data_IF_553425956718
#
_entry.id   IF_553425956718
#
_cell.length_a   1.000
_cell.length_b   1.000
_cell.length_c   1.000
_cell.angle_alpha   90.00
_cell.angle_beta   90.00
_cell.angle_gamma   90.00
#
_symmetry.space_group_name_H-M   'P 1'
#
loop_
_entity.id
_entity.type
_entity.pdbx_description
1 polymer ?
#
# COMPACT_ATOMS: atom_id res chain seq x y z
N UNK A 1 18.54 -2.53 10.31
CA UNK A 1 18.31 -2.50 8.71
C UNK A 1 18.95 -1.65 8.33
N UNK A 2 19.47 -1.19 6.97
CA UNK A 2 20.40 -0.22 6.23
C UNK A 2 18.99 -0.32 4.78
N UNK A 3 18.21 1.29 4.93
CA UNK A 3 18.13 1.60 3.93
C UNK A 3 19.19 2.96 3.19
N UNK A 4 18.38 1.94 1.76
CA UNK A 4 19.22 2.48 0.42
C UNK A 4 18.23 3.92 -0.02
N UNK A 5 18.34 4.99 -0.52
CA UNK A 5 17.93 6.17 -0.75
C UNK A 5 18.35 6.12 -2.29
N UNK A 6 17.92 5.70 -3.53
CA UNK A 6 18.52 5.58 -4.96
C UNK A 6 17.84 6.80 -5.59
N UNK A 7 17.88 7.99 -6.28
CA UNK A 7 17.32 8.44 -7.17
C UNK A 7 18.03 8.27 -8.39
N UNK A 8 17.34 8.05 -9.92
CA UNK A 8 18.06 8.56 -11.12
C UNK A 8 19.04 9.54 -11.35
N UNK A 9 20.10 9.13 -11.93
CA UNK A 9 21.13 10.22 -12.20
C UNK A 9 21.81 10.88 -11.12
N UNK A 10 21.91 10.16 -9.97
CA UNK A 10 22.64 10.67 -8.29
C UNK A 10 23.20 9.64 -7.90
N UNK A 11 24.20 9.85 -6.97
CA UNK A 11 24.66 8.78 -5.96
C UNK A 11 23.68 8.51 -5.03
N UNK A 12 23.63 6.92 -4.93
CA UNK A 12 22.82 6.92 -3.68
C UNK A 12 23.16 6.99 -2.22
N UNK A 13 22.48 7.24 -1.56
CA UNK A 13 22.48 7.11 -0.05
C UNK A 13 22.44 6.22 1.27
N UNK A 14 22.61 6.15 1.98
CA UNK A 14 22.40 5.08 3.06
C UNK A 14 22.37 5.63 4.37
N UNK A 15 21.28 4.99 4.99
CA UNK A 15 20.75 5.15 6.32
C UNK A 15 20.77 3.64 7.24
N UNK A 16 21.39 3.72 9.02
CA UNK A 16 20.58 2.32 9.56
C UNK A 16 19.78 2.88 10.19
N UNK A 17 18.42 2.15 10.41
CA UNK A 17 17.40 2.28 11.53
C UNK A 17 18.32 2.76 12.84
N UNK A 18 17.46 3.37 13.79
CA UNK A 18 17.39 3.38 15.39
C UNK A 18 17.22 1.87 15.92
N UNK A 19 17.52 1.94 16.44
CA UNK A 19 16.31 0.43 17.76
C UNK A 19 15.23 0.14 17.68
N UNK A 20 14.58 1.21 18.00
CA UNK A 20 13.24 1.54 17.62
C UNK A 20 12.47 0.94 16.20
N UNK A 21 13.51 0.88 15.33
CA UNK A 21 13.50 0.67 13.47
C UNK A 21 13.14 2.03 13.29
N UNK A 22 13.30 3.45 13.52
CA UNK A 22 13.38 4.36 12.93
C UNK A 22 14.07 4.64 12.04
N UNK A 23 13.99 5.90 10.54
CA UNK A 23 14.90 6.20 10.54
C UNK A 23 14.37 7.91 9.42
N UNK A 24 15.53 8.68 9.55
CA UNK A 24 15.47 9.94 9.00
C UNK A 24 16.73 10.08 8.08
N UNK A 25 16.65 10.71 6.42
CA UNK A 25 17.72 11.29 6.10
C UNK A 25 17.26 12.25 5.31
N UNK A 26 18.18 13.67 6.00
CA UNK A 26 17.27 14.94 5.36
C UNK A 26 18.15 15.77 3.98
N UNK A 27 18.64 16.79 3.62
CA UNK A 27 19.55 17.28 2.38
C UNK A 27 19.22 16.52 1.14
N UNK A 28 18.18 15.64 0.91
CA UNK A 28 17.19 15.06 -0.20
C UNK A 28 17.03 16.31 -1.11
N UNK A 29 17.31 16.19 -2.12
CA UNK A 29 16.05 16.61 -3.07
C UNK A 29 14.97 16.65 -3.93
N UNK A 30 14.16 17.02 -4.11
CA UNK A 30 13.19 17.22 -4.95
C UNK A 30 13.04 15.93 -5.87
N UNK A 31 11.99 14.53 -6.21
CA UNK A 31 12.27 13.70 -7.05
C UNK A 31 11.83 12.53 -6.76
N UNK A 32 11.99 11.40 -7.46
CA UNK A 32 11.35 10.22 -7.21
C UNK A 32 13.01 9.14 -6.71
N UNK A 33 12.19 8.73 -5.49
CA UNK A 33 13.60 7.94 -4.89
C UNK A 33 12.68 6.55 -4.64
N UNK A 34 13.76 5.01 -4.99
CA UNK A 34 13.45 3.76 -4.86
C UNK A 34 14.19 3.90 -3.43
N UNK A 35 13.33 3.81 -2.25
CA UNK A 35 13.72 2.97 -1.08
C UNK A 35 14.00 1.89 -0.83
N UNK A 36 15.30 1.44 -0.71
CA UNK A 36 15.47 -0.46 -0.48
C UNK A 36 15.79 -0.76 0.80
N UNK A 37 15.46 -1.63 1.74
CA UNK A 37 15.68 -1.92 2.75
C UNK A 37 16.09 -3.12 2.94
N UNK A 38 17.61 -3.56 3.65
CA UNK A 38 18.06 -4.69 3.62
C UNK A 38 18.81 -4.89 5.17
N UNK A 39 18.64 -6.45 5.30
CA UNK A 39 18.79 -6.68 6.61
C UNK A 39 20.09 -8.43 6.54
N UNK A 40 20.68 -8.76 7.05
CA UNK A 40 20.93 -10.32 6.97
C UNK A 40 20.13 -10.95 7.68
N UNK A 41 20.02 -12.14 6.77
CA UNK A 41 18.79 -12.94 7.28
C UNK A 41 17.36 -12.59 6.87
N UNK A 42 17.15 -11.58 6.10
CA UNK A 42 16.01 -10.95 5.64
C UNK A 42 15.51 -10.32 4.48
N UNK A 43 14.69 -10.94 3.59
CA UNK A 43 14.20 -10.69 2.34
C UNK A 43 14.29 -9.14 1.79
N UNK A 44 15.15 -8.83 1.01
CA UNK A 44 15.15 -7.29 0.85
C UNK A 44 14.09 -6.64 0.28
N UNK A 45 13.70 -5.40 0.37
CA UNK A 45 11.97 -4.85 0.25
C UNK A 45 12.33 -3.65 -0.78
N UNK A 46 11.56 -2.89 -1.43
CA UNK A 46 11.89 -2.05 -1.68
C UNK A 46 10.19 -0.77 -1.78
N UNK A 47 10.53 -0.04 -1.86
CA UNK A 47 9.01 1.21 -2.04
C UNK A 47 9.54 2.29 -2.82
N UNK A 48 8.74 3.25 -3.34
CA UNK A 48 9.22 4.36 -4.06
C UNK A 48 8.50 5.05 -3.05
N UNK A 49 9.17 6.03 -3.58
CA UNK A 49 8.92 7.40 -2.21
C UNK A 49 9.19 8.74 -3.45
N UNK A 50 7.97 10.22 -3.54
CA UNK A 50 8.30 11.05 -3.92
C UNK A 50 8.28 12.23 -2.95
N UNK A 51 9.75 12.91 -3.48
CA UNK A 51 9.49 14.23 -2.78
C UNK A 51 9.26 15.28 -3.73
N UNK A 52 8.05 16.29 -3.85
CA UNK A 52 7.86 16.96 -4.76
C UNK A 52 8.43 18.32 -4.75
N UNK A 53 8.69 18.71 -3.38
CA UNK A 53 9.41 20.31 -3.04
C UNK A 53 11.03 19.93 -2.43
N UNK A 54 12.21 20.83 -2.54
CA UNK A 54 13.09 20.35 -2.01
C UNK A 54 12.60 20.77 -0.71
N UNK A 55 13.89 20.41 0.48
CA UNK A 55 12.92 20.52 2.12
C UNK A 55 11.66 20.11 2.66
N UNK A 56 10.88 19.57 1.81
CA UNK A 56 9.70 18.68 2.08
C UNK A 56 10.28 17.70 3.39
N UNK A 57 9.01 17.38 4.13
CA UNK A 57 9.07 16.20 5.25
C UNK A 57 7.86 15.33 4.49
N UNK A 58 8.81 13.74 4.03
CA UNK A 58 7.96 13.11 3.23
C UNK A 58 8.32 11.81 4.56
N UNK A 59 6.68 11.59 4.99
CA UNK A 59 6.42 10.40 6.22
C UNK A 59 6.54 8.95 5.44
N UNK A 60 7.14 8.08 5.37
CA UNK A 60 6.80 6.99 4.37
C UNK A 60 6.50 5.37 5.88
N UNK A 61 5.54 4.82 4.83
CA UNK A 61 4.65 3.91 5.42
C UNK A 61 6.11 2.89 5.87
N UNK A 62 5.28 2.48 6.93
CA UNK A 62 6.08 1.33 8.11
C UNK A 62 6.27 0.31 6.86
N UNK A 63 7.62 -0.23 7.30
CA UNK A 63 7.59 -1.73 5.99
C UNK A 63 8.25 -2.62 7.38
N UNK A 64 7.16 -3.89 7.07
CA UNK A 64 7.80 -4.99 7.81
C UNK A 64 8.81 -5.78 6.64
N UNK A 65 10.08 -6.17 7.04
CA UNK A 65 10.60 -7.83 6.44
C UNK A 65 10.29 -9.06 7.29
N UNK A 66 10.45 -9.27 6.33
CA UNK A 66 10.43 -11.04 5.89
C UNK A 66 11.58 -11.63 6.13
N UNK A 67 11.70 -12.54 7.38
CA UNK A 67 13.19 -13.30 7.56
C UNK A 67 12.88 -14.39 5.74
N UNK A 68 14.53 -14.31 5.45
CA UNK A 68 14.71 -14.73 4.35
C UNK A 68 14.36 -16.86 3.97
N UNK A 69 13.98 -17.06 5.28
CA UNK A 69 13.65 -18.57 5.71
C UNK A 69 12.20 -18.71 5.25
N UNK A 70 11.49 -17.32 4.73
CA UNK A 70 9.89 -17.56 4.27
C UNK A 70 10.07 -18.63 3.31
N UNK A 71 8.92 -19.55 3.21
CA UNK A 71 8.82 -20.39 1.80
C UNK A 71 9.31 -20.02 0.87
N UNK A 72 9.64 -20.89 -0.49
CA UNK A 72 10.32 -19.90 -1.78
C UNK A 72 9.09 -19.29 -2.26
N UNK A 73 7.82 -20.20 -2.80
CA UNK A 73 6.52 -19.85 -3.28
C UNK A 73 5.49 -20.51 -2.57
N UNK A 74 4.49 -19.48 -2.86
CA UNK A 74 2.76 -19.73 -2.03
C UNK A 74 2.18 -19.04 -2.72
N UNK A 75 0.98 -19.33 -2.20
CA UNK A 75 -0.23 -18.65 -3.06
C UNK A 75 -1.17 -17.48 -1.88
N UNK A 76 -1.13 -16.09 -2.11
CA UNK A 76 -2.01 -15.07 -1.69
C UNK A 76 -3.18 -15.08 -2.30
N UNK A 77 -4.69 -15.13 -1.18
CA UNK A 77 -5.68 -15.31 -1.34
C UNK A 77 -6.25 -14.09 -0.15
N UNK A 78 -7.53 -13.52 -1.05
CA UNK A 78 -8.57 -13.21 -0.13
C UNK A 78 -9.59 -12.44 -0.76
N UNK A 79 -10.47 -11.85 -0.63
CA UNK A 79 -11.63 -11.30 -0.69
C UNK A 79 -11.84 -10.13 -1.00
N UNK A 80 -12.27 -9.64 -2.19
CA UNK A 80 -12.76 -7.88 -2.73
C UNK A 80 -14.29 -7.84 -2.35
N UNK A 81 -14.81 -6.84 -1.20
CA UNK A 81 -15.88 -6.25 -0.80
C UNK A 81 -16.18 -4.84 -1.42
N UNK A 82 -17.48 -4.42 -1.14
CA UNK A 82 -17.92 -2.80 -1.31
C UNK A 82 -17.39 -2.03 -0.26
N UNK A 83 -16.89 -1.18 -0.22
CA UNK A 83 -16.55 0.04 0.68
C UNK A 83 -17.56 0.10 1.46
N UNK A 84 -18.96 0.24 1.78
CA UNK A 84 -19.86 1.22 1.96
C UNK A 84 -20.60 0.24 2.26
N UNK A 85 -20.71 -1.30 2.16
CA UNK A 85 -21.20 -2.13 2.72
C UNK A 85 -20.43 -3.67 2.60
N UNK A 86 -19.65 -3.56 3.50
CA UNK A 86 -18.81 -4.87 3.46
C UNK A 86 -19.17 -6.74 3.93
N UNK A 87 -20.61 -6.57 3.50
CA UNK A 87 -21.35 -7.58 3.66
C UNK A 87 -21.60 -7.94 2.26
N UNK A 88 -21.21 -6.82 1.03
CA UNK A 88 -21.42 -7.26 -0.53
C UNK A 88 -20.08 -7.29 -1.06
N UNK A 89 -19.73 -8.83 -1.16
CA UNK A 89 -18.88 -8.76 -2.07
C UNK A 89 -18.81 -8.36 -3.96
N UNK A 90 -17.90 -8.28 -4.53
CA UNK A 90 -17.48 -7.52 -5.53
C UNK A 90 -16.87 -8.32 -6.56
N UNK A 91 -17.76 -9.97 -7.72
CA UNK A 91 -16.70 -10.29 -8.43
C UNK A 91 -16.40 -9.31 -10.02
N UNK A 92 -15.64 -9.92 -10.59
CA UNK A 92 -15.12 -9.98 -12.02
C UNK A 92 -14.55 -8.22 -11.75
N UNK A 93 -13.49 -8.04 -10.55
CA UNK A 93 -12.59 -7.27 -10.38
C UNK A 93 -11.35 -7.67 -10.98
N UNK A 94 -10.81 -6.81 -12.22
CA UNK A 94 -9.71 -7.72 -12.64
C UNK A 94 -8.41 -7.01 -11.64
N UNK A 95 -7.37 -7.70 -11.09
CA UNK A 95 -6.57 -7.46 -10.38
C UNK A 95 -4.81 -7.56 -11.17
N UNK A 96 -4.37 -6.73 -11.00
CA UNK A 96 -2.87 -7.01 -11.60
C UNK A 96 -1.70 -6.55 -11.15
N UNK A 97 -0.81 -7.38 -10.62
CA UNK A 97 -0.04 -7.50 -9.50
C UNK A 97 1.31 -7.12 -9.88
N UNK A 98 2.49 -6.45 -9.09
CA UNK A 98 3.41 -5.80 -9.19
C UNK A 98 4.51 -6.37 -7.92
N UNK A 99 5.69 -5.98 -8.77
CA UNK A 99 6.60 -6.68 -7.11
C UNK A 99 6.57 -5.34 -6.29
N UNK A 100 6.62 -5.54 -5.33
CA UNK A 100 7.27 -4.28 -4.34
C UNK A 100 5.81 -3.76 -3.62
N UNK A 101 6.33 -2.95 -2.11
CA UNK A 101 5.67 -1.89 -1.56
C UNK A 101 4.61 -0.92 -2.28
N UNK A 102 3.47 -0.22 -2.75
CA UNK A 102 2.97 1.14 -3.30
C UNK A 102 3.80 1.26 -4.67
N UNK A 103 4.03 -0.03 -5.50
CA UNK A 103 4.45 -0.08 -6.92
C UNK A 103 2.87 0.12 -7.96
N UNK A 104 2.69 1.34 -8.58
CA UNK A 104 1.56 1.06 -8.97
C UNK A 104 2.04 1.19 -10.73
N UNK A 105 3.39 1.49 -11.43
CA UNK A 105 3.44 1.56 -12.32
C UNK A 105 4.72 0.63 -12.67
N UNK A 106 5.46 0.44 -13.71
CA UNK A 106 6.37 -0.97 -14.46
C UNK A 106 5.19 -2.08 -14.76
N UNK A 107 6.24 -3.37 -14.61
CA UNK A 107 6.00 -5.07 -14.73
C UNK A 107 5.16 -5.06 -13.84
N UNK A 108 3.83 -5.90 -15.11
CA UNK A 108 2.57 -6.93 -14.25
C UNK A 108 2.86 -8.04 -14.02
N UNK A 109 3.47 -8.73 -13.09
CA UNK A 109 3.98 -10.27 -12.47
C UNK A 109 2.77 -10.99 -13.10
N UNK A 110 1.79 -10.65 -12.21
CA UNK A 110 0.97 -11.62 -12.58
C UNK A 110 -1.06 -10.59 -12.68
N UNK A 111 -1.55 -11.68 -13.24
CA UNK A 111 -2.94 -11.23 -13.08
C UNK A 111 -3.98 -11.75 -12.89
N UNK A 112 -4.94 -11.69 -11.89
CA UNK A 112 -6.53 -12.33 -11.54
C UNK A 112 -7.64 -11.97 -11.61
N UNK A 113 -9.04 -12.28 -11.74
CA UNK A 113 -10.14 -12.13 -11.65
C UNK A 113 -11.03 -12.37 -10.44
N UNK A 114 -11.35 -11.50 -9.72
CA UNK A 114 -12.27 -12.03 -8.57
C UNK A 114 -13.26 -12.93 -9.20
N UNK A 115 -13.72 -13.77 -8.49
CA UNK A 115 -14.83 -14.70 -8.73
C UNK A 115 -16.45 -14.35 -8.36
N UNK A 116 -17.36 -15.56 -8.34
CA UNK A 116 -19.01 -14.95 -8.11
C UNK A 116 -19.03 -14.80 -6.37
N UNK A 117 -18.11 -15.05 -5.69
CA UNK A 117 -17.72 -14.70 -4.51
C UNK A 117 -16.98 -13.42 -3.75
N UNK A 118 -16.42 -12.96 -4.71
CA UNK A 118 -15.66 -11.58 -4.69
C UNK A 118 -14.34 -12.27 -4.22
N UNK A 119 -13.81 -14.06 -4.08
CA UNK A 119 -12.35 -14.30 -3.85
C UNK A 119 -11.58 -14.10 -5.31
N UNK A 120 -9.97 -14.02 -4.49
CA UNK A 120 -9.13 -13.99 -5.79
C UNK A 120 -8.12 -14.92 -5.42
N UNK A 121 -7.36 -15.62 -6.23
CA UNK A 121 -5.83 -16.76 -5.23
C UNK A 121 -4.95 -16.22 -6.78
N UNK A 122 -3.77 -15.98 -5.95
CA UNK A 122 -2.24 -15.69 -6.64
C UNK A 122 -1.52 -16.99 -6.62
N UNK A 123 -1.44 -18.31 -7.20
CA UNK A 123 -0.59 -19.39 -6.56
C UNK A 123 0.80 -18.83 -7.18
N UNK A 124 1.99 -19.55 -6.69
CA UNK A 124 3.54 -19.63 -7.15
C UNK A 124 3.91 -18.20 -6.75
N UNK A 125 3.47 -17.15 -6.11
CA UNK A 125 3.91 -16.19 -5.25
C UNK A 125 5.35 -16.56 -4.57
N UNK A 126 6.60 -15.93 -5.42
CA UNK A 126 7.60 -15.79 -4.05
C UNK A 126 7.29 -14.59 -3.23
N UNK A 127 8.57 -15.58 -1.73
CA UNK A 127 8.29 -14.64 -1.11
C UNK A 127 8.67 -13.04 -0.79
N UNK A 128 7.61 -12.02 -0.70
CA UNK A 128 8.03 -10.63 -0.23
C UNK A 128 7.09 -9.95 -0.62
N UNK A 129 6.58 -8.60 -0.57
CA UNK A 129 5.89 -7.69 -1.06
C UNK A 129 5.26 -7.17 -2.42
N UNK A 130 4.37 -7.32 -2.45
CA UNK A 130 3.33 -6.66 -3.36
C UNK A 130 2.01 -5.67 -3.25
N UNK A 131 2.32 -5.11 -4.41
CA UNK A 131 1.18 -4.09 -4.83
C UNK A 131 0.21 -4.95 -6.19
N UNK A 132 -1.04 -4.95 -5.47
CA UNK A 132 -2.28 -5.39 -6.38
C UNK A 132 -3.03 -4.36 -6.93
N UNK A 133 -2.90 -3.39 -8.40
CA UNK A 133 -4.17 -2.54 -8.13
C UNK A 133 -5.52 -3.80 -8.82
N UNK A 134 -6.02 -3.11 -9.01
CA UNK A 134 -7.72 -3.40 -9.32
C UNK A 134 -8.89 -2.53 -9.81
N UNK A 135 -9.14 -3.12 -10.93
CA UNK A 135 -9.99 -2.03 -11.43
C UNK A 135 -11.18 -2.74 -12.22
N UNK A 136 -12.83 -2.36 -12.19
CA UNK A 136 -13.57 -2.72 -12.47
C UNK A 136 -14.40 -1.47 -12.73
N UNK A 137 -15.50 -1.75 -14.42
CA UNK A 137 -16.32 -0.50 -14.50
C UNK A 137 -17.53 -0.10 -14.06
N UNK A 138 -17.59 0.88 -13.83
CA UNK A 138 -18.57 1.29 -12.68
C UNK A 138 -17.80 1.31 -11.04
N UNK A 139 -16.62 1.33 -11.13
CA UNK A 139 -15.81 1.43 -9.57
C UNK A 139 -14.72 2.30 -9.68
N UNK A 140 -14.48 3.08 -8.72
CA UNK A 140 -12.51 3.52 -8.31
C UNK A 140 -12.19 2.51 -8.89
N UNK A 141 -10.62 2.94 -9.75
CA UNK A 141 -9.30 2.44 -9.57
C UNK A 141 -8.82 2.55 -8.48
N UNK A 142 -8.04 1.40 -7.86
CA UNK A 142 -7.18 1.50 -6.81
C UNK A 142 -6.05 0.92 -6.65
N UNK A 143 -5.66 0.36 -5.45
CA UNK A 143 -4.64 -0.54 -5.25
C UNK A 143 -4.21 -0.91 -3.54
N UNK A 144 -3.88 -1.97 -3.36
CA UNK A 144 -3.23 -2.47 -2.50
C UNK A 144 -2.32 -3.50 -1.87
N UNK A 145 -1.51 -3.23 -0.71
CA UNK A 145 -0.21 -4.18 -1.00
C UNK A 145 -1.20 -5.66 0.23
N UNK A 146 -0.21 -6.70 -0.19
CA UNK A 146 -0.18 -7.72 0.06
C UNK A 146 1.63 -8.59 0.33
N UNK A 147 1.71 -9.45 0.72
CA UNK A 147 2.48 -9.97 0.93
C UNK A 147 2.76 -12.05 0.94
N UNK A 148 3.71 -12.22 0.36
CA UNK A 148 4.21 -13.47 0.13
C UNK A 148 5.26 -14.07 1.74
N UNK A 149 4.72 -15.04 2.33
CA UNK A 149 5.80 -15.73 3.23
C UNK A 149 5.01 -17.36 2.89
N UNK A 150 5.54 -17.76 2.43
CA UNK A 150 4.48 -19.45 1.73
C UNK A 150 3.34 -18.74 1.49
N UNK A 151 1.82 -19.74 2.01
CA UNK A 151 0.73 -19.67 1.51
C UNK A 151 0.57 -18.65 2.50
N UNK A 152 -0.43 -17.37 2.34
CA UNK A 152 -1.47 -16.73 3.04
C UNK A 152 -2.47 -15.96 2.52
N UNK A 153 -3.41 -16.28 3.60
CA UNK A 153 -4.71 -15.19 3.21
C UNK A 153 -5.23 -14.80 3.71
N UNK A 154 -6.58 -14.31 3.25
CA UNK A 154 -7.66 -13.81 4.28
C UNK A 154 -6.76 -11.77 3.69
N UNK A 155 -6.15 -11.59 3.21
CA UNK A 155 -5.84 -10.60 2.29
C UNK A 155 -6.65 -9.84 1.64
N UNK A 156 -7.52 -9.76 2.29
CA UNK A 156 -8.75 -8.58 1.67
C UNK A 156 -8.72 -7.38 1.35
N UNK A 157 -9.47 -6.59 0.68
CA UNK A 157 -9.54 -5.22 0.03
C UNK A 157 -10.89 -4.94 -0.09
N UNK A 158 -11.08 -3.29 -0.34
CA UNK A 158 -12.40 -2.97 -0.46
C UNK A 158 -12.18 -1.87 -1.46
N UNK A 159 -13.42 -2.16 -2.50
CA UNK A 159 -13.34 -0.95 -3.93
C UNK A 159 -15.04 -0.08 -3.64
N UNK A 160 -14.54 0.71 -3.72
CA UNK A 160 -15.32 1.77 -3.83
C UNK A 160 -16.30 2.35 -5.00
N UNK A 161 -17.30 2.48 -5.50
CA UNK A 161 -18.34 2.56 -6.72
C UNK A 161 -17.87 3.94 -7.05
N UNK A 162 -17.62 4.37 -8.83
CA UNK A 162 -17.64 5.65 -9.09
C UNK A 162 -18.78 6.54 -8.58
N UNK A 163 -17.96 7.71 -7.81
CA UNK A 163 -18.54 8.71 -7.32
C UNK A 163 -19.02 10.21 -8.48
N UNK A 164 -20.02 10.40 -8.50
CA UNK A 164 -20.82 11.65 -9.18
C UNK A 164 -19.62 12.91 -9.09
N UNK A 165 -19.45 13.30 -10.39
CA UNK A 165 -18.37 14.96 -10.19
C UNK A 165 -19.09 15.67 -9.18
N UNK A 166 -17.84 16.37 -8.62
CA UNK A 166 -17.92 17.53 -7.22
C UNK A 166 -18.05 16.19 -6.21
N UNK A 167 -18.31 15.15 -5.82
CA UNK A 167 -18.14 14.72 -4.38
C UNK A 167 -16.90 13.95 -3.88
N UNK A 168 -16.79 13.72 -3.11
CA UNK A 168 -15.79 13.14 -1.97
C UNK A 168 -15.91 12.25 -1.21
N UNK A 169 -15.88 10.69 -1.65
CA UNK A 169 -15.68 9.62 0.23
C UNK A 169 -14.10 9.58 0.20
N UNK A 170 -14.57 9.67 1.71
CA UNK A 170 -13.36 9.52 2.57
C UNK A 170 -13.93 7.72 3.45
N UNK A 171 -13.07 7.11 3.23
CA UNK A 171 -13.00 5.96 3.69
C UNK A 171 -11.97 5.24 5.15
N UNK A 172 -12.16 4.97 6.21
CA UNK A 172 -11.74 5.15 7.31
C UNK A 172 -11.55 3.09 7.56
N UNK A 173 -10.50 2.49 7.41
CA UNK A 173 -10.38 1.09 7.61
C UNK A 173 -9.15 1.05 8.30
N UNK A 174 -9.64 0.66 9.65
CA UNK A 174 -8.97 -0.19 10.53
C UNK A 174 -9.36 -1.50 11.28
N UNK A 175 -8.20 -2.35 11.65
CA UNK A 175 -8.19 -3.70 11.90
C UNK A 175 -8.65 -3.67 13.21
N UNK A 176 -9.82 -5.03 13.26
CA UNK A 176 -10.26 -5.13 14.77
C UNK A 176 -9.23 -5.67 15.30
N UNK A 177 -8.79 -4.76 16.73
CA UNK A 177 -7.65 -5.04 17.70
C UNK A 177 -8.87 -4.59 18.92
N UNK A 178 -8.71 -6.04 19.61
CA UNK A 178 -9.52 -5.94 20.89
C UNK A 178 -8.89 -4.78 21.42
N UNK A 179 -8.87 -3.63 22.39
CA UNK A 179 -8.76 -2.42 23.17
C UNK A 179 -8.75 -1.22 22.75
N UNK A 180 -8.69 -0.97 20.92
CA UNK A 180 -8.73 0.29 20.83
C UNK A 180 -10.54 0.73 20.53
N UNK A 181 -10.61 1.78 21.13
CA UNK A 181 -11.90 2.18 21.74
C UNK A 181 -12.71 2.73 20.53
N UNK A 182 -12.72 4.01 20.63
CA UNK A 182 -13.38 4.85 19.40
C UNK A 182 -12.39 5.60 18.44
N UNK A 183 -12.32 5.25 17.22
CA UNK A 183 -11.26 5.92 16.92
C UNK A 183 -12.51 7.20 15.78
N UNK A 184 -11.76 8.52 15.91
CA UNK A 184 -12.58 9.33 15.56
C UNK A 184 -11.55 10.51 14.10
N UNK A 185 -12.41 10.30 13.23
CA UNK A 185 -11.87 11.33 12.20
C UNK A 185 -12.05 12.70 12.35
N UNK A 186 -10.85 13.15 12.17
CA UNK A 186 -10.81 14.68 11.83
C UNK A 186 -10.81 14.92 10.15
N UNK A 187 -10.92 15.72 9.26
CA UNK A 187 -11.36 16.38 8.01
C UNK A 187 -10.96 17.69 7.93
N UNK A 188 -10.05 18.15 7.67
CA UNK A 188 -9.37 19.51 7.39
C UNK A 188 -9.38 20.16 6.21
N UNK A 189 -9.92 21.27 5.11
CA UNK A 189 -9.55 21.31 4.17
C UNK A 189 -10.08 22.86 3.57
N UNK A 190 -9.74 23.45 3.01
CA UNK A 190 -10.00 24.99 2.48
C UNK A 190 -11.39 25.27 2.23
N UNK A 191 -12.18 25.98 2.88
CA UNK A 191 -13.35 26.50 2.18
C UNK A 191 -13.55 27.15 1.10
N UNK A 192 -14.88 27.52 0.75
CA UNK A 192 -14.62 28.73 -0.32
C UNK A 192 -14.32 30.19 -0.14
N UNK A 193 -14.17 30.85 0.83
CA UNK A 193 -14.21 32.01 1.55
C UNK A 193 -12.79 32.18 2.49
N UNK A 194 -11.23 31.81 1.30
CA UNK A 194 -10.03 32.12 2.55
C UNK A 194 -9.84 31.38 4.19
N UNK A 195 -10.81 30.63 4.03
CA UNK A 195 -11.00 29.37 5.72
C UNK A 195 -10.57 28.13 5.28
N UNK A 196 -10.99 27.83 6.78
CA UNK A 196 -10.74 26.34 6.51
C UNK A 196 -11.71 25.70 7.16
N UNK A 197 -12.18 25.11 6.69
CA UNK A 197 -13.45 23.76 7.14
C UNK A 197 -12.62 22.59 8.43
N UNK A 198 -13.41 22.13 9.42
CA UNK A 198 -13.12 21.24 10.08
C UNK A 198 -14.09 20.29 10.60
N UNK A 199 -14.01 18.98 9.82
CA UNK A 199 -15.58 18.23 10.08
C UNK A 199 -14.55 17.26 11.51
N UNK A 200 -15.40 16.72 12.05
CA UNK A 200 -15.28 15.48 13.29
C UNK A 200 -16.09 14.66 13.48
N UNK A 201 -16.31 13.59 13.91
CA UNK A 201 -17.41 12.80 14.80
C UNK A 201 -16.30 11.46 15.29
#
# INVERSE_FOLDING_TARGET
>A
VSVTFAKSGTTSSVVTTEDNGTYSKTALSSGNYTLTYSKSGYLEMSQPAELKTDNETLTVATVKQFPDTCASTGTISGTIKDVVDSSVVVSDVSLSVRSGLNTTSGTIIKTATTDSSGNYSLSSMSAGWYTIQFSKSGYITGNFNVYSCGSVGSQDSQISTSLATGTMRIVLHWGASSGLGVVDSHLTGPDNASGRFHIYW
#
